data_IF_241687279571
#
_entry.id   IF_241687279571
#
_cell.length_a   1.000
_cell.length_b   1.000
_cell.length_c   1.000
_cell.angle_alpha   90.00
_cell.angle_beta   90.00
_cell.angle_gamma   90.00
#
_symmetry.space_group_name_H-M   'P 1'
#
loop_
_entity.id
_entity.type
_entity.pdbx_description
1 polymer ?
#
# COMPACT_ATOMS: atom_id res chain seq x y z
N UNK A 1 29.91 50.79 43.58
CA UNK A 1 30.04 50.47 42.16
C UNK A 1 30.10 49.23 41.46
N UNK A 2 30.41 48.56 42.33
CA UNK A 2 30.99 47.01 42.26
C UNK A 2 29.34 46.10 41.84
N UNK A 3 28.43 46.89 42.83
CA UNK A 3 27.21 46.07 42.99
C UNK A 3 26.43 46.49 41.93
N UNK A 4 26.55 47.63 41.26
CA UNK A 4 26.19 47.80 39.73
C UNK A 4 26.12 47.42 38.16
N UNK A 5 27.44 46.66 38.44
CA UNK A 5 28.44 46.77 37.24
C UNK A 5 27.55 44.90 37.44
N UNK A 6 27.90 44.51 38.95
CA UNK A 6 26.80 42.92 38.36
C UNK A 6 25.48 42.99 38.24
N UNK A 7 24.59 43.47 38.91
CA UNK A 7 23.57 43.92 38.30
C UNK A 7 22.99 43.94 36.95
N UNK A 8 24.39 44.75 36.30
CA UNK A 8 23.79 44.71 34.40
C UNK A 8 24.20 43.26 33.82
N UNK A 9 24.91 42.85 34.99
CA UNK A 9 25.80 41.27 34.27
C UNK A 9 24.83 40.47 34.13
N UNK A 10 23.93 40.48 35.12
CA UNK A 10 23.10 39.58 35.53
C UNK A 10 21.43 40.10 33.99
N UNK A 11 21.08 40.94 33.90
CA UNK A 11 20.21 41.91 32.96
C UNK A 11 20.91 41.31 31.70
N UNK A 12 22.31 41.05 31.22
CA UNK A 12 22.52 40.82 30.08
C UNK A 12 22.68 39.09 29.97
N UNK A 13 22.21 38.31 30.50
CA UNK A 13 22.25 36.95 30.58
C UNK A 13 20.96 36.54 30.44
N UNK A 14 19.79 36.92 30.65
CA UNK A 14 18.49 37.18 30.36
C UNK A 14 17.71 37.36 28.67
N UNK A 15 18.39 37.54 28.18
CA UNK A 15 17.95 38.27 26.97
C UNK A 15 18.57 37.07 25.61
N UNK A 16 19.44 36.26 26.27
CA UNK A 16 19.57 34.84 25.31
C UNK A 16 19.29 33.36 24.98
N UNK A 17 17.86 33.31 25.34
CA UNK A 17 17.18 32.09 25.45
C UNK A 17 15.94 32.73 24.88
N UNK A 18 15.90 32.50 23.59
CA UNK A 18 15.01 32.28 22.35
C UNK A 18 15.62 31.87 21.40
N UNK A 19 15.86 30.34 21.13
CA UNK A 19 16.20 29.61 20.01
C UNK A 19 15.00 29.15 19.74
N UNK A 20 14.36 30.10 18.54
CA UNK A 20 13.00 29.50 17.62
C UNK A 20 13.42 28.39 17.23
N UNK A 21 13.42 27.25 17.38
CA UNK A 21 13.56 26.32 16.71
C UNK A 21 11.81 25.80 15.79
N UNK A 22 12.43 26.49 14.52
CA UNK A 22 11.36 26.29 13.42
C UNK A 22 11.32 25.29 12.74
N UNK A 23 10.53 24.44 13.55
CA UNK A 23 9.81 23.39 12.93
C UNK A 23 9.39 23.39 11.71
N UNK A 24 9.63 22.81 10.40
CA UNK A 24 9.59 23.22 8.86
C UNK A 24 7.73 22.62 9.07
N UNK A 25 6.70 23.62 8.40
CA UNK A 25 5.27 23.22 8.35
C UNK A 25 5.24 21.96 7.59
N UNK A 26 4.43 20.97 8.06
CA UNK A 26 3.88 20.22 7.22
C UNK A 26 3.70 20.42 5.86
N UNK A 27 4.80 19.36 5.01
CA UNK A 27 3.98 19.69 2.92
C UNK A 27 2.70 19.16 2.91
N UNK A 28 2.26 20.65 2.68
CA UNK A 28 0.39 20.71 2.21
C UNK A 28 0.99 19.75 0.92
N UNK A 29 -0.39 18.78 0.88
CA UNK A 29 -0.27 18.25 -0.43
C UNK A 29 -1.77 18.77 -1.21
N UNK A 30 -1.59 18.70 -2.62
CA UNK A 30 -3.03 19.47 -3.58
C UNK A 30 -4.25 18.43 -3.25
N UNK A 31 -4.97 19.52 -2.62
CA UNK A 31 -6.43 18.84 -2.27
C UNK A 31 -6.79 18.26 -3.35
N UNK A 32 -6.95 16.97 -3.17
CA UNK A 32 -7.46 16.12 -4.47
C UNK A 32 -9.17 15.79 -3.60
N UNK A 33 -10.13 16.27 -4.39
CA UNK A 33 -11.60 15.94 -3.78
C UNK A 33 -12.03 14.55 -4.62
N UNK A 34 -12.06 13.32 -3.56
CA UNK A 34 -12.01 11.88 -4.25
C UNK A 34 -13.78 11.91 -3.67
N UNK A 35 -13.80 10.81 -4.12
CA UNK A 35 -15.55 10.30 -4.06
C UNK A 35 -15.66 9.73 -2.65
N UNK A 36 -16.80 9.37 -2.69
CA UNK A 36 -16.98 8.46 -1.42
C UNK A 36 -17.28 6.93 -2.14
N UNK A 37 -16.12 5.85 -0.89
CA UNK A 37 -15.83 4.57 -1.47
C UNK A 37 -17.86 3.92 -1.88
N UNK A 38 -17.35 3.41 -3.35
CA UNK A 38 -18.19 2.41 -3.70
C UNK A 38 -18.13 1.04 -4.13
N UNK A 39 -18.65 -0.29 -3.52
CA UNK A 39 -17.99 -1.50 -3.84
C UNK A 39 -19.45 -2.01 -4.76
N UNK A 40 -18.70 -2.93 -6.01
CA UNK A 40 -19.16 -3.78 -6.67
C UNK A 40 -18.64 -5.06 -6.66
N UNK A 41 -19.41 -6.34 -6.29
CA UNK A 41 -19.34 -7.67 -6.74
C UNK A 41 -18.39 -8.41 -8.07
N UNK A 42 -17.03 -8.79 -7.37
CA UNK A 42 -16.43 -9.92 -8.57
C UNK A 42 -17.82 -11.20 -9.07
N UNK A 43 -17.35 -10.95 -10.24
CA UNK A 43 -18.32 -12.27 -11.40
C UNK A 43 -17.80 -13.18 -10.61
N UNK A 44 -18.61 -14.83 -9.94
CA UNK A 44 -19.00 -16.21 -9.44
C UNK A 44 -18.43 -16.90 -11.03
N UNK A 45 -17.02 -16.56 -11.28
CA UNK A 45 -16.10 -17.40 -11.86
C UNK A 45 -15.02 -17.58 -11.78
N UNK A 46 -14.35 -17.24 -10.44
CA UNK A 46 -13.01 -17.52 -10.12
C UNK A 46 -13.08 -17.87 -8.49
N UNK A 47 -11.81 -18.88 -8.66
CA UNK A 47 -12.27 -20.05 -7.16
C UNK A 47 -11.93 -19.05 -5.60
N UNK A 48 -12.15 -17.65 -5.65
CA UNK A 48 -12.39 -16.26 -5.17
C UNK A 48 -13.63 -15.35 -5.21
N UNK A 49 -14.23 -14.53 -4.37
CA UNK A 49 -14.70 -13.70 -4.54
C UNK A 49 -14.60 -12.45 -3.42
N UNK A 50 -14.92 -11.16 -3.99
CA UNK A 50 -14.22 -10.11 -2.90
C UNK A 50 -15.12 -8.99 -3.78
N UNK A 51 -15.61 -7.74 -2.80
CA UNK A 51 -16.02 -6.52 -3.25
C UNK A 51 -14.51 -5.73 -4.29
N UNK A 52 -14.89 -5.11 -4.52
CA UNK A 52 -13.67 -4.41 -5.71
C UNK A 52 -14.93 -2.98 -5.55
N UNK A 53 -14.11 -1.87 -5.89
CA UNK A 53 -14.11 -0.21 -6.14
C UNK A 53 -15.17 -0.23 -7.73
N UNK A 54 -16.49 0.98 -7.34
CA UNK A 54 -17.02 0.97 -8.42
C UNK A 54 -16.04 2.05 -9.60
N UNK A 55 -15.05 2.27 -8.82
CA UNK A 55 -14.26 3.35 -9.68
C UNK A 55 -12.85 2.38 -10.88
N UNK A 56 -12.92 1.18 -10.53
CA UNK A 56 -12.06 0.39 -11.39
C UNK A 56 -12.92 -0.88 -12.39
N UNK A 57 -12.25 -0.73 -13.05
CA UNK A 57 -12.67 -1.77 -14.22
C UNK A 57 -11.72 -2.80 -14.18
N UNK A 58 -12.39 -4.40 -13.84
CA UNK A 58 -11.93 -5.29 -14.04
C UNK A 58 -11.78 -6.24 -15.59
N UNK A 59 -10.37 -6.50 -15.29
CA UNK A 59 -9.57 -6.78 -16.79
C UNK A 59 -8.87 -8.08 -16.09
N UNK A 60 -9.10 -8.96 -17.50
CA UNK A 60 -8.14 -10.30 -17.14
C UNK A 60 -6.53 -10.09 -17.52
N UNK A 61 -5.07 -9.96 -16.97
CA UNK A 61 -4.21 -10.32 -17.39
C UNK A 61 -3.77 -10.43 -18.50
N UNK A 62 -3.58 -10.15 -19.09
CA UNK A 62 -3.09 -10.30 -21.18
C UNK A 62 -1.60 -10.86 -21.09
N UNK A 63 -0.74 -10.83 -19.96
CA UNK A 63 0.69 -11.53 -20.20
C UNK A 63 0.75 -12.90 -20.73
N UNK A 64 1.20 -13.85 -21.55
CA UNK A 64 1.13 -14.76 -21.49
C UNK A 64 1.76 -15.72 -20.83
N UNK A 65 1.79 -15.89 -19.80
CA UNK A 65 2.34 -16.67 -18.72
C UNK A 65 1.53 -16.03 -17.77
N UNK A 66 0.43 -15.52 -17.63
CA UNK A 66 -0.68 -15.42 -16.53
C UNK A 66 -1.79 -16.25 -16.48
N UNK A 67 -1.62 -16.58 -14.91
CA UNK A 67 -2.72 -17.56 -14.89
C UNK A 67 -4.20 -17.23 -15.34
N UNK A 68 -4.84 -18.16 -15.24
CA UNK A 68 -6.46 -18.15 -15.81
C UNK A 68 -7.11 -17.65 -15.07
N UNK A 69 -6.62 -17.28 -13.87
CA UNK A 69 -7.57 -16.14 -12.87
C UNK A 69 -6.92 -14.81 -11.90
N UNK A 70 -5.90 -14.70 -13.13
CA UNK A 70 -5.15 -13.18 -13.14
C UNK A 70 -6.06 -12.13 -13.15
N UNK A 71 -6.11 -10.88 -12.67
CA UNK A 71 -7.25 -10.33 -13.06
C UNK A 71 -6.33 -8.65 -12.65
N UNK A 72 -6.86 -7.49 -13.43
CA UNK A 72 -6.29 -6.10 -12.85
C UNK A 72 -7.82 -5.50 -12.79
N UNK A 73 -6.81 -4.76 -11.55
CA UNK A 73 -8.53 -3.67 -11.11
C UNK A 73 -7.57 -2.23 -11.83
N UNK A 74 -8.45 -1.85 -12.51
CA UNK A 74 -7.59 -0.45 -13.34
C UNK A 74 -8.94 0.73 -12.85
N UNK A 75 -7.60 2.02 -12.36
CA UNK A 75 -8.28 2.67 -11.67
C UNK A 75 -8.25 4.03 -12.78
N UNK A 76 -9.20 4.28 -14.24
CA UNK A 76 -8.95 5.08 -15.19
C UNK A 76 -8.54 6.21 -15.22
N UNK A 77 -9.33 6.95 -13.42
CA UNK A 77 -9.14 8.39 -13.51
C UNK A 77 -7.87 8.66 -12.91
N UNK A 78 -7.33 7.60 -12.17
CA UNK A 78 -6.17 7.85 -11.49
C UNK A 78 -4.84 6.95 -12.24
N UNK A 79 -4.79 6.71 -13.51
CA UNK A 79 -3.76 5.82 -13.96
C UNK A 79 -2.62 4.85 -13.09
N UNK A 80 -4.01 3.94 -12.39
CA UNK A 80 -3.28 2.78 -11.44
C UNK A 80 -4.37 1.51 -11.44
N UNK A 81 -3.51 0.50 -11.00
CA UNK A 81 -4.27 -0.72 -11.30
C UNK A 81 -3.76 -1.77 -9.60
N UNK A 82 -4.34 -2.08 -9.51
CA UNK A 82 -4.19 -3.45 -8.58
C UNK A 82 -4.10 -5.14 -9.52
N UNK A 83 -2.81 -4.95 -9.33
CA UNK A 83 -2.63 -6.42 -10.36
C UNK A 83 -2.66 -7.60 -9.63
N UNK A 84 -3.34 -8.65 -9.63
CA UNK A 84 -4.05 -9.56 -8.41
C UNK A 84 -3.13 -11.29 -9.28
N UNK A 85 -2.72 -11.98 -8.39
CA UNK A 85 -2.06 -13.40 -8.85
C UNK A 85 -2.74 -14.53 -8.04
N UNK A 86 -3.12 -15.54 -8.41
CA UNK A 86 -3.63 -16.11 -7.93
C UNK A 86 -3.19 -18.19 -8.00
N UNK A 87 -2.47 -18.47 -7.24
CA UNK A 87 -2.38 -20.06 -7.46
C UNK A 87 -3.12 -20.82 -6.68
N UNK A 88 -2.96 -21.65 -7.59
CA UNK A 88 -3.59 -23.18 -6.96
C UNK A 88 -2.73 -24.09 -6.16
N UNK A 89 -3.06 -24.35 -4.88
CA UNK A 89 -1.82 -24.87 -4.09
C UNK A 89 -1.78 -26.55 -4.30
N UNK A 90 -2.92 -27.13 -4.71
CA UNK A 90 -3.03 -28.46 -5.03
C UNK A 90 -2.26 -28.39 -6.44
N UNK A 91 -2.05 -27.65 -6.98
CA UNK A 91 -1.11 -27.90 -8.14
C UNK A 91 0.46 -28.25 -7.61
N UNK A 92 1.15 -29.02 -8.09
CA UNK A 92 2.48 -29.62 -7.79
C UNK A 92 3.46 -28.59 -8.30
N UNK A 93 3.28 -27.85 -8.83
CA UNK A 93 4.00 -26.95 -9.44
C UNK A 93 3.95 -25.84 -8.31
N UNK A 94 3.22 -25.71 -7.77
CA UNK A 94 3.27 -24.45 -6.77
C UNK A 94 3.35 -24.47 -5.32
N UNK A 95 4.83 -24.47 -4.96
CA UNK A 95 4.80 -24.35 -4.00
C UNK A 95 4.68 -23.17 -2.58
N UNK A 96 4.06 -23.34 -1.69
CA UNK A 96 3.51 -22.28 -0.68
C UNK A 96 4.91 -21.78 -0.25
N UNK A 97 6.19 -22.18 0.14
CA UNK A 97 6.74 -21.36 1.19
C UNK A 97 8.08 -20.37 -0.38
N UNK A 98 7.95 -21.49 -1.52
CA UNK A 98 8.44 -20.48 -2.88
C UNK A 98 7.77 -19.37 -3.10
N UNK A 99 6.13 -19.35 -2.91
CA UNK A 99 5.34 -18.68 -3.81
C UNK A 99 5.38 -17.05 -2.47
N UNK A 100 5.82 -17.67 -1.38
CA UNK A 100 5.63 -16.40 0.04
C UNK A 100 7.23 -15.99 -0.12
N UNK A 101 7.77 -16.79 -0.64
CA UNK A 101 9.55 -16.27 -0.66
C UNK A 101 9.99 -15.34 -1.71
N UNK A 102 9.37 -15.98 -3.32
CA UNK A 102 9.06 -14.74 -4.35
C UNK A 102 8.30 -13.61 -3.93
N UNK A 103 7.27 -13.36 -3.19
CA UNK A 103 6.32 -12.45 -2.73
C UNK A 103 7.50 -11.42 -1.83
N UNK A 104 7.80 -11.67 -1.15
CA UNK A 104 8.77 -11.35 -0.21
C UNK A 104 9.95 -10.75 -0.64
N UNK A 105 10.27 -11.33 -2.04
CA UNK A 105 11.97 -10.98 -2.87
C UNK A 105 11.21 -10.00 -3.79
N UNK A 106 9.88 -10.17 -4.35
CA UNK A 106 9.25 -9.13 -5.19
C UNK A 106 9.29 -7.61 -4.70
N UNK A 107 8.85 -8.07 -2.86
CA UNK A 107 8.94 -6.60 -2.20
C UNK A 107 10.18 -5.75 -1.80
N UNK A 108 11.10 -6.69 -1.90
CA UNK A 108 12.50 -5.96 -1.41
C UNK A 108 13.16 -6.01 -2.22
N UNK A 109 13.71 -6.66 -3.60
CA UNK A 109 14.90 -6.81 -4.28
C UNK A 109 14.54 -6.20 -5.58
N UNK A 110 13.21 -5.32 -5.13
CA UNK A 110 12.86 -4.27 -6.76
C UNK A 110 12.96 -2.69 -6.52
N UNK A 111 12.77 -2.71 -5.08
CA UNK A 111 13.10 -0.99 -4.78
C UNK A 111 13.68 -0.35 -3.73
N UNK A 112 15.44 -0.50 -4.99
CA UNK A 112 16.57 0.29 -4.15
C UNK A 112 15.86 1.95 -4.06
N UNK A 113 15.34 2.40 -4.53
CA UNK A 113 14.94 4.06 -4.11
C UNK A 113 13.56 3.96 -3.02
N UNK A 114 12.66 3.05 -2.39
CA UNK A 114 12.07 2.80 -1.48
C UNK A 114 12.84 3.68 -0.50
N UNK A 115 12.38 5.05 0.43
CA UNK A 115 13.01 5.58 1.97
C UNK A 115 12.29 4.97 2.88
N UNK A 116 11.61 4.17 2.63
CA UNK A 116 11.25 3.24 3.69
C UNK A 116 10.12 2.03 3.42
N UNK A 117 10.15 0.74 3.92
CA UNK A 117 9.64 -0.21 3.76
C UNK A 117 9.09 -0.34 5.15
N UNK A 118 7.46 -0.60 5.27
CA UNK A 118 6.82 -1.38 6.55
C UNK A 118 5.58 -2.73 5.91
N UNK A 119 6.63 -3.34 6.72
CA UNK A 119 5.62 -4.67 6.90
C UNK A 119 4.92 -5.03 8.02
N UNK A 120 3.84 -5.70 7.35
CA UNK A 120 2.72 -5.88 8.90
C UNK A 120 1.59 -7.26 8.38
N UNK A 121 1.70 -7.91 9.32
CA UNK A 121 0.59 -8.86 9.28
C UNK A 121 -0.57 -8.83 10.28
N UNK A 122 -1.47 -8.62 9.13
CA UNK A 122 -2.97 -7.59 9.57
C UNK A 122 -4.40 -8.85 9.41
N UNK A 123 -4.97 -9.01 10.43
CA UNK A 123 -6.45 -9.85 10.64
C UNK A 123 -6.99 -9.23 9.88
N UNK A 124 -7.91 -9.84 9.08
CA UNK A 124 -8.74 -9.71 7.87
C UNK A 124 -10.56 -9.53 8.99
N UNK A 125 -11.15 -8.84 8.65
CA UNK A 125 -12.95 -8.80 9.20
C UNK A 125 -13.30 -10.56 8.88
N UNK A 126 -12.65 -11.33 7.93
CA UNK A 126 -13.79 -12.52 6.81
C UNK A 126 -12.63 -13.57 8.27
N UNK A 127 -11.45 -13.35 9.07
CA UNK A 127 -11.06 -14.12 10.29
C UNK A 127 -9.87 -14.63 9.04
N UNK A 128 -9.55 -14.26 8.28
CA UNK A 128 -7.80 -13.96 7.23
C UNK A 128 -6.96 -13.52 7.94
N UNK A 129 -5.81 -13.78 7.52
CA UNK A 129 -4.69 -13.11 8.28
C UNK A 129 -4.07 -12.43 6.25
N UNK A 130 -3.47 -11.00 5.64
CA UNK A 130 -2.99 -10.70 5.16
C UNK A 130 -1.94 -10.07 5.76
N UNK A 131 -0.74 -10.48 4.91
CA UNK A 131 0.66 -9.94 5.05
C UNK A 131 0.58 -8.36 4.06
N UNK A 132 1.04 -7.26 4.66
CA UNK A 132 1.19 -6.27 4.02
C UNK A 132 2.31 -5.73 3.60
N UNK A 133 3.12 -5.20 2.47
CA UNK A 133 4.34 -4.46 2.23
C UNK A 133 3.68 -2.96 1.75
N UNK A 134 4.01 -2.38 2.51
CA UNK A 134 3.79 -0.52 2.20
C UNK A 134 5.32 0.22 1.75
N UNK A 135 5.38 0.51 0.73
CA UNK A 135 6.48 1.16 0.31
C UNK A 135 6.32 2.80 -0.17
N UNK A 136 7.36 3.60 0.97
CA UNK A 136 7.39 4.70 0.29
C UNK A 136 8.75 5.94 -0.58
N UNK A 137 8.46 6.10 -1.34
CA UNK A 137 9.27 6.91 -2.20
C UNK A 137 9.35 6.97 -3.55
N UNK A 138 10.23 6.95 -4.44
CA UNK A 138 9.87 6.73 -5.88
C UNK A 138 9.97 5.23 -6.29
N UNK A 139 9.24 4.05 -5.75
CA UNK A 139 8.92 2.76 -6.09
C UNK A 139 7.93 2.33 -6.88
N UNK A 140 7.70 1.69 -8.00
CA UNK A 140 6.68 1.33 -9.08
C UNK A 140 5.50 1.00 -7.71
N UNK A 141 5.63 0.20 -6.54
CA UNK A 141 4.03 -0.46 -6.19
C UNK A 141 4.91 0.14 -4.50
N UNK A 142 3.15 1.04 -4.25
CA UNK A 142 3.48 1.95 -3.03
C UNK A 142 2.80 0.48 -2.05
N UNK A 143 2.08 -0.59 -2.73
CA UNK A 143 1.58 -1.25 -1.44
C UNK A 143 0.89 -2.37 -2.21
N UNK A 144 1.64 -3.85 -1.58
CA UNK A 144 1.66 -5.49 -1.59
C UNK A 144 1.12 -6.01 -0.66
N UNK A 145 0.54 -7.00 -1.35
CA UNK A 145 -0.04 -8.04 -0.09
C UNK A 145 -0.24 -9.20 -0.58
N UNK A 146 -0.32 -10.41 -0.08
CA UNK A 146 -0.93 -11.99 -0.36
C UNK A 146 -1.28 -12.26 1.21
N UNK A 147 -2.43 -13.33 0.86
CA UNK A 147 -3.01 -14.60 1.62
C UNK A 147 -3.36 -15.13 1.02
N UNK A 148 -3.45 -16.97 2.25
CA UNK A 148 -3.44 -17.75 1.85
C UNK A 148 -3.96 -18.54 3.09
N UNK A 149 -5.05 -19.69 2.21
CA UNK A 149 -5.80 -20.17 3.61
C UNK A 149 -4.52 -21.76 3.78
N UNK A 150 -3.64 -21.40 3.64
CA UNK A 150 -2.36 -22.78 3.68
C UNK A 150 -2.77 -23.74 2.83
N UNK A 151 -3.40 -24.33 1.82
CA UNK A 151 -3.97 -25.36 1.46
C UNK A 151 -4.06 -25.51 0.17
N UNK A 152 -5.29 -24.18 -0.44
CA UNK A 152 -5.73 -24.96 -1.84
C UNK A 152 -5.46 -23.61 -2.33
N UNK A 153 -5.49 -22.19 -1.91
CA UNK A 153 -5.53 -20.68 -2.36
C UNK A 153 -4.12 -19.95 -1.93
N UNK A 154 -3.86 -19.08 -2.96
CA UNK A 154 -2.50 -18.55 -2.86
C UNK A 154 -3.46 -17.05 -3.46
N UNK A 155 -2.83 -16.01 -2.97
CA UNK A 155 -3.75 -15.25 -3.71
C UNK A 155 -2.42 -13.72 -2.99
N UNK A 156 -2.32 -13.21 -3.99
CA UNK A 156 -1.26 -11.71 -4.24
C UNK A 156 -1.73 -10.33 -5.00
N UNK A 157 -1.70 -9.48 -4.35
CA UNK A 157 -1.77 -8.17 -5.22
C UNK A 157 -1.10 -7.05 -4.97
N UNK A 158 -0.66 -6.89 -5.90
CA UNK A 158 -0.02 -5.36 -5.80
C UNK A 158 -0.27 -4.33 -6.86
N UNK A 159 -0.13 -2.91 -5.91
CA UNK A 159 -0.85 -1.67 -6.50
C UNK A 159 0.32 -0.70 -7.01
N UNK A 160 0.16 -0.67 -8.63
CA UNK A 160 0.96 0.07 -9.11
C UNK A 160 0.62 0.99 -10.00
N UNK A 161 1.07 2.57 -9.83
CA UNK A 161 1.10 3.26 -10.63
C UNK A 161 1.77 3.82 -11.67
N UNK A 162 1.28 4.08 -13.00
CA UNK A 162 2.12 4.17 -14.29
C UNK A 162 2.78 5.45 -14.18
N UNK A 163 2.21 6.37 -13.75
CA UNK A 163 3.01 7.77 -13.69
C UNK A 163 3.77 7.62 -12.67
N UNK A 164 4.91 7.35 -12.18
CA UNK A 164 6.02 6.82 -11.14
C UNK A 164 6.61 8.02 -10.71
N UNK A 165 6.65 9.16 -11.16
CA UNK A 165 7.57 10.42 -11.13
C UNK A 165 6.73 11.37 -10.35
N UNK A 166 5.71 11.60 -9.41
CA UNK A 166 5.30 12.22 -8.70
C UNK A 166 4.55 11.66 -7.30
N UNK A 167 5.24 10.51 -6.72
CA UNK A 167 4.65 9.85 -5.84
C UNK A 167 4.05 11.02 -4.42
N UNK A 168 4.72 11.89 -3.80
CA UNK A 168 4.45 12.78 -3.02
C UNK A 168 3.10 13.60 -3.22
N UNK A 169 2.43 13.55 -4.58
CA UNK A 169 1.47 14.29 -4.99
C UNK A 169 0.43 13.75 -5.12
N UNK A 170 0.41 12.38 -5.33
CA UNK A 170 -0.66 11.19 -5.68
C UNK A 170 -0.79 10.75 -3.86
N UNK A 171 -0.32 10.59 -2.95
CA UNK A 171 -0.67 10.77 -1.51
C UNK A 171 -1.85 10.33 -1.27
N UNK A 172 -2.88 11.65 -1.15
CA UNK A 172 -4.59 11.07 -1.39
C UNK A 172 -5.01 10.14 -1.83
N UNK A 173 -4.58 9.80 -3.15
CA UNK A 173 -4.92 8.66 -4.57
C UNK A 173 -4.47 7.32 -4.11
N UNK A 174 -3.32 7.00 -3.62
CA UNK A 174 -2.88 6.26 -2.72
C UNK A 174 -3.31 5.38 -1.73
N UNK A 175 -3.47 6.51 -0.58
CA UNK A 175 -4.50 6.28 0.95
C UNK A 175 -6.02 5.40 0.14
N UNK A 176 -6.41 6.18 -1.12
CA UNK A 176 -7.97 6.03 -1.18
C UNK A 176 -8.02 4.30 -1.76
N UNK A 177 -7.19 3.93 -3.05
CA UNK A 177 -7.30 3.16 -3.65
C UNK A 177 -6.59 1.79 -2.24
N UNK A 178 -5.62 2.18 -1.72
CA UNK A 178 -5.08 1.22 -0.66
C UNK A 178 -6.41 1.18 0.33
N UNK A 179 -7.21 1.16 1.15
CA UNK A 179 -8.21 1.37 1.60
C UNK A 179 -9.33 0.55 0.88
N UNK A 180 -9.42 0.74 -0.67
CA UNK A 180 -10.02 -0.29 -1.79
C UNK A 180 -9.44 -1.83 -1.84
N UNK A 181 -8.71 -1.62 -1.35
CA UNK A 181 -7.14 -3.13 -1.60
C UNK A 181 -8.17 -3.65 0.01
N UNK A 182 -7.90 -2.97 0.97
CA UNK A 182 -8.19 -3.70 2.07
C UNK A 182 -9.27 -3.93 2.36
N UNK A 183 -10.75 -2.85 1.92
CA UNK A 183 -12.20 -3.79 1.40
C UNK A 183 -12.13 -5.14 1.12
N UNK A 184 -11.48 -4.75 -0.26
CA UNK A 184 -11.42 -6.12 -0.74
C UNK A 184 -10.86 -7.20 0.05
N UNK A 185 -9.64 -7.40 0.92
CA UNK A 185 -8.91 -8.64 1.38
C UNK A 185 -9.83 -8.78 2.87
N UNK A 186 -10.95 -7.81 3.39
CA UNK A 186 -11.46 -7.87 4.21
C UNK A 186 -13.01 -8.83 3.80
N UNK A 187 -13.19 -8.51 2.66
CA UNK A 187 -14.44 -9.07 2.17
C UNK A 187 -14.02 -10.58 1.18
N UNK A 188 -13.30 -11.00 0.90
CA UNK A 188 -12.63 -12.08 0.48
C UNK A 188 -13.01 -13.08 1.18
N UNK A 189 -13.65 -14.39 0.09
CA UNK A 189 -13.99 -15.93 0.22
C UNK A 189 -13.48 -16.41 -0.70
N UNK A 190 -13.08 -17.63 -0.19
CA UNK A 190 -12.38 -18.67 -1.05
C UNK A 190 -13.19 -19.63 -1.19
N UNK A 191 -13.55 -20.38 -2.56
CA UNK A 191 -14.70 -21.34 -3.20
C UNK A 191 -13.67 -22.57 -3.57
N UNK A 192 -14.09 -23.22 -3.07
CA UNK A 192 -13.64 -25.02 -2.77
C UNK A 192 -14.17 -25.70 -3.50
#
# INVERSE_FOLDING_TARGET
MQKLLLLSFVLMLGFSACEQTYLPKPKAYNRIDLPESAYQVLPDTFPYQFFYSQYAELSRDTFPKSGRYYINLFYPDYDAVIQITYKDLKNPDNNVEELLTEAFDLTMKHNPKAYSIRESIIAMRNNQVASIAELAGEVPSQFQFFTTDSTTHFFRGALYFNTANKNDSLRPIIEFIKKDAIEMLNTLEWKY
#
